data_IF_588117605179
#
_entry.id   IF_588117605179
#
_cell.length_a   1.000
_cell.length_b   1.000
_cell.length_c   1.000
_cell.angle_alpha   90.00
_cell.angle_beta   90.00
_cell.angle_gamma   90.00
#
_symmetry.space_group_name_H-M   'P 1'
#
loop_
_entity.id
_entity.type
_entity.pdbx_description
1 polymer ?
#
# COMPACT_ATOMS: atom_id res chain seq x y z
N UNK A 1 -17.99 12.89 5.03
CA UNK A 1 -17.49 11.58 4.97
C UNK A 1 -16.24 12.14 4.16
N UNK A 2 -15.07 11.77 4.15
CA UNK A 2 -13.93 12.23 3.92
C UNK A 2 -13.04 10.64 3.58
N UNK A 3 -12.51 10.88 2.24
CA UNK A 3 -11.95 9.71 1.94
C UNK A 3 -10.67 9.95 1.52
N UNK A 4 -9.41 9.18 1.98
CA UNK A 4 -8.04 9.19 1.71
C UNK A 4 -7.68 8.28 1.32
N UNK A 5 -6.96 8.64 0.09
CA UNK A 5 -6.01 7.68 -1.01
C UNK A 5 -4.61 7.86 -0.82
N UNK A 6 -3.83 6.54 -0.63
CA UNK A 6 -2.55 6.37 -0.24
C UNK A 6 -2.40 5.29 -1.69
N UNK A 7 -1.35 5.82 -2.56
CA UNK A 7 -0.58 4.41 -3.21
C UNK A 7 0.35 3.90 -2.14
N UNK A 8 0.46 2.41 -2.46
CA UNK A 8 1.47 1.83 -1.71
C UNK A 8 2.98 2.35 -1.85
N UNK A 9 4.02 2.29 -0.68
CA UNK A 9 5.46 2.83 -0.67
C UNK A 9 6.13 2.01 -1.84
N UNK A 10 7.39 2.38 -2.46
CA UNK A 10 7.58 2.06 -3.22
C UNK A 10 8.64 0.29 -3.36
N UNK A 11 8.40 -0.38 -4.24
CA UNK A 11 8.28 -1.84 -3.67
C UNK A 11 9.54 -2.22 -4.73
N UNK A 12 10.11 -3.44 -4.12
CA UNK A 12 11.65 -4.00 -4.83
C UNK A 12 11.37 -3.88 -6.42
N UNK A 13 10.34 -4.06 -7.02
CA UNK A 13 10.07 -3.76 -8.53
C UNK A 13 9.83 -2.84 -9.03
N UNK A 14 9.29 -1.68 -8.23
CA UNK A 14 9.64 -0.14 -8.42
C UNK A 14 10.96 0.37 -8.90
N UNK A 15 11.35 0.02 -7.93
CA UNK A 15 13.23 0.11 -7.27
C UNK A 15 14.16 -0.23 -8.81
N UNK A 16 13.52 -1.41 -9.40
CA UNK A 16 14.28 -2.60 -10.73
C UNK A 16 13.76 -1.58 -12.22
N UNK A 17 12.30 -0.68 -11.83
CA UNK A 17 11.93 -0.33 -13.38
C UNK A 17 10.88 -1.32 -13.92
N UNK A 18 10.74 -2.44 -13.53
CA UNK A 18 9.92 -3.53 -13.50
C UNK A 18 8.59 -2.88 -13.49
N UNK A 19 7.46 -4.11 -14.23
CA UNK A 19 6.26 -3.97 -14.77
C UNK A 19 5.74 -4.42 -13.55
N UNK A 20 5.01 -4.10 -12.69
CA UNK A 20 4.25 -5.12 -11.80
C UNK A 20 3.24 -6.07 -11.45
N UNK A 21 1.91 -4.86 -12.72
CA UNK A 21 0.86 -5.42 -12.61
C UNK A 21 0.15 -5.71 -10.98
N UNK A 22 0.06 -7.55 -11.08
CA UNK A 22 -0.20 -8.40 -10.19
C UNK A 22 0.73 -8.53 -9.84
N UNK A 23 1.91 -9.33 -10.00
CA UNK A 23 2.90 -9.63 -9.37
C UNK A 23 3.21 -9.37 -8.32
N UNK A 24 3.47 -10.07 -7.13
CA UNK A 24 4.17 -9.60 -6.27
C UNK A 24 5.25 -9.72 -5.20
N UNK A 25 5.78 -8.03 -4.95
CA UNK A 25 6.82 -7.79 -4.78
C UNK A 25 6.83 -7.23 -3.54
N UNK A 26 7.86 -7.19 -2.75
CA UNK A 26 7.62 -6.66 -0.90
C UNK A 26 7.96 -4.96 -1.20
N UNK A 27 7.64 -4.36 -0.57
CA UNK A 27 8.30 -2.79 -0.16
C UNK A 27 9.75 -2.86 -0.13
N UNK A 28 10.49 -2.06 -0.76
CA UNK A 28 12.27 -1.39 -0.45
C UNK A 28 12.25 -0.98 0.76
N UNK A 29 13.10 -0.79 1.05
CA UNK A 29 13.72 -0.37 2.01
C UNK A 29 13.00 1.49 2.58
N UNK A 30 13.19 2.05 1.45
CA UNK A 30 12.40 2.97 1.15
C UNK A 30 11.16 3.16 1.40
N UNK A 31 10.36 2.41 0.62
CA UNK A 31 8.81 2.11 0.66
C UNK A 31 8.33 1.91 2.30
N UNK A 32 9.01 1.03 2.80
CA UNK A 32 8.75 1.27 4.48
C UNK A 32 8.86 2.93 4.93
N UNK A 33 10.17 3.22 4.64
CA UNK A 33 10.35 4.69 4.76
C UNK A 33 8.99 5.56 4.81
N UNK A 34 8.90 5.60 3.39
CA UNK A 34 7.43 6.26 2.85
C UNK A 34 6.24 6.08 3.40
N UNK A 35 5.86 4.87 3.71
CA UNK A 35 4.69 4.54 4.81
C UNK A 35 5.02 4.46 6.21
N UNK A 36 6.20 4.81 6.99
CA UNK A 36 6.10 5.58 8.47
C UNK A 36 5.91 7.50 8.32
N UNK A 37 6.63 7.83 7.10
CA UNK A 37 5.93 9.37 6.89
C UNK A 37 4.72 9.71 6.63
N UNK A 38 4.06 8.44 6.18
CA UNK A 38 2.89 8.65 5.49
C UNK A 38 1.97 8.69 6.95
N UNK A 39 2.35 7.82 8.05
CA UNK A 39 1.52 7.38 9.03
C UNK A 39 1.75 8.83 9.87
N UNK A 40 3.17 9.27 9.74
CA UNK A 40 3.26 10.68 10.75
C UNK A 40 2.15 11.80 10.26
N UNK A 41 1.72 11.72 8.62
CA UNK A 41 1.32 13.16 8.24
C UNK A 41 -0.31 12.48 9.01
N UNK A 42 -0.83 11.52 8.62
CA UNK A 42 -1.91 11.33 8.94
C UNK A 42 -2.24 10.97 10.80
N UNK A 43 -1.31 11.20 11.64
CA UNK A 43 -1.29 11.19 12.86
C UNK A 43 -2.46 11.73 13.67
N UNK A 44 -3.00 13.30 13.05
CA UNK A 44 -4.25 13.88 13.39
C UNK A 44 -5.28 12.94 12.56
N UNK A 45 -5.43 12.23 11.97
CA UNK A 45 -6.91 11.37 11.59
C UNK A 45 -6.78 9.84 11.91
N UNK A 46 -8.32 10.00 11.95
CA UNK A 46 -8.70 8.76 12.88
C UNK A 46 -9.62 8.25 12.18
N UNK A 47 -8.77 7.10 10.95
CA UNK A 47 -10.01 6.55 9.90
C UNK A 47 -10.81 5.06 11.20
N UNK A 48 -12.26 5.42 10.38
CA UNK A 48 -13.21 4.73 10.93
C UNK A 48 -12.55 2.34 10.58
N UNK A 49 -12.02 2.77 9.15
CA UNK A 49 -11.67 2.30 8.23
C UNK A 49 -10.81 2.30 7.42
N UNK A 50 -9.78 0.85 7.32
CA UNK A 50 -8.95 0.86 6.23
C UNK A 50 -9.14 -0.22 4.91
N UNK A 51 -9.19 0.10 3.74
CA UNK A 51 -9.11 -0.49 3.44
C UNK A 51 -7.92 -1.28 2.38
N UNK A 52 -7.27 -2.36 1.96
CA UNK A 52 -6.30 -2.22 1.08
C UNK A 52 -6.41 -3.05 -0.30
N UNK A 53 -5.77 -2.96 -1.64
CA UNK A 53 -5.45 -4.43 -2.06
C UNK A 53 -5.13 -5.48 -1.53
N UNK A 54 -4.98 -6.76 -1.61
CA UNK A 54 -4.42 -7.78 -0.91
C UNK A 54 -3.32 -7.60 -1.49
N UNK A 55 -2.51 -7.17 -2.44
CA UNK A 55 -1.03 -7.51 -2.82
C UNK A 55 -0.29 -7.10 -2.06
N UNK A 56 0.79 -7.42 -1.49
CA UNK A 56 1.69 -7.04 -0.17
C UNK A 56 2.34 -5.82 0.05
N UNK A 57 2.54 -5.42 -1.36
CA UNK A 57 3.24 -3.80 -1.13
C UNK A 57 1.86 -3.03 -0.37
N UNK A 58 0.79 -3.38 -0.91
CA UNK A 58 -0.48 -2.44 -0.65
C UNK A 58 -0.88 -2.29 0.78
N UNK A 59 -0.69 -4.25 1.42
CA UNK A 59 -0.95 -4.47 2.70
C UNK A 59 0.09 -4.19 3.47
N UNK A 60 1.20 -4.31 3.19
CA UNK A 60 2.43 -3.87 4.21
C UNK A 60 2.33 -1.74 4.39
N UNK A 61 2.36 -1.45 3.67
CA UNK A 61 2.15 -0.11 3.87
C UNK A 61 0.51 0.60 4.64
N UNK A 62 -0.72 -0.59 4.36
CA UNK A 62 -1.45 -0.08 5.40
C UNK A 62 -1.25 -0.52 6.39
N UNK A 63 -0.78 -1.51 6.65
CA UNK A 63 -0.24 -1.98 7.95
C UNK A 63 0.41 -0.72 8.54
N UNK A 64 1.84 -0.46 8.02
CA UNK A 64 2.68 0.25 8.93
C UNK A 64 1.94 1.62 9.37
N UNK A 65 1.16 2.29 8.21
CA UNK A 65 0.15 3.55 8.19
C UNK A 65 -0.50 3.09 9.40
N UNK A 66 -1.85 2.10 9.86
CA UNK A 66 -2.18 1.62 10.82
C UNK A 66 -1.83 1.21 12.03
N UNK A 67 -0.52 1.57 12.28
CA UNK A 67 0.15 1.50 13.51
C UNK A 67 -0.38 1.92 14.83
N UNK A 68 -0.64 3.31 14.48
CA UNK A 68 -1.05 4.77 15.72
C UNK A 68 -2.51 4.18 15.54
N UNK A 69 -3.27 4.03 14.39
CA UNK A 69 -4.74 4.03 14.12
C UNK A 69 -5.35 2.88 15.24
N UNK A 70 -4.83 2.03 15.04
CA UNK A 70 -5.34 0.27 15.40
C UNK A 70 -6.71 0.17 14.65
N UNK A 71 -6.98 1.05 13.38
CA UNK A 71 -8.46 0.58 12.72
C UNK A 71 -8.12 -0.62 11.87
N UNK A 72 -9.14 -1.40 11.92
CA UNK A 72 -9.58 -2.50 10.95
C UNK A 72 -9.43 -2.03 9.74
N UNK A 73 -8.55 -3.20 9.04
CA UNK A 73 -8.13 -3.55 7.80
C UNK A 73 -8.79 -4.46 6.84
N UNK A 74 -9.17 -3.91 6.02
CA UNK A 74 -10.39 -4.91 5.28
C UNK A 74 -9.74 -5.29 3.32
N UNK A 75 -9.32 -6.29 3.30
CA UNK A 75 -8.75 -6.71 1.83
C UNK A 75 -9.59 -6.40 0.95
N UNK A 76 -10.21 -5.71 -0.20
CA UNK A 76 -10.61 -5.64 -0.84
C UNK A 76 -10.15 -5.69 -2.40
N UNK A 77 -10.21 -6.89 -3.35
CA UNK A 77 -9.72 -7.48 -4.10
C UNK A 77 -9.88 -6.54 -5.71
N UNK A 78 -11.01 -5.50 -5.48
CA UNK A 78 -11.43 -4.47 -6.51
C UNK A 78 -10.12 -3.49 -6.80
N UNK A 79 -9.72 -3.47 -5.03
CA UNK A 79 -8.35 -2.44 -5.23
C UNK A 79 -6.86 -3.08 -6.01
N UNK A 80 -6.88 -4.58 -6.34
CA UNK A 80 -6.17 -4.54 -7.09
C UNK A 80 -5.23 -4.33 -8.10
N UNK A 81 -4.13 -3.86 -8.59
CA UNK A 81 -3.72 -3.58 -9.68
C UNK A 81 -3.98 -4.09 -11.14
N UNK A 82 -4.00 -3.69 -12.25
CA UNK A 82 -4.45 -3.80 -12.99
C UNK A 82 -3.28 -5.51 -13.66
N UNK A 83 -4.19 -6.05 -13.96
CA UNK A 83 -3.30 -7.59 -14.16
C UNK A 83 -2.91 -7.08 -15.81
N UNK A 84 -1.23 -7.18 -16.17
CA UNK A 84 -0.84 -6.66 -17.37
C UNK A 84 -0.46 -7.80 -17.88
N UNK A 85 -0.89 -9.11 -17.92
CA UNK A 85 -0.11 -10.17 -18.10
C UNK A 85 1.08 -10.22 -18.66
N UNK A 86 1.13 -10.36 -20.03
CA UNK A 86 2.93 -10.26 -20.47
C UNK A 86 3.81 -9.13 -20.69
N UNK A 87 3.56 -8.12 -20.09
CA UNK A 87 3.75 -6.82 -19.44
C UNK A 87 4.52 -6.81 -17.97
N UNK A 88 4.25 -7.85 -17.39
CA UNK A 88 4.21 -8.34 -15.97
C UNK A 88 5.81 -9.08 -15.99
N UNK A 89 6.40 -8.18 -14.78
CA UNK A 89 7.99 -9.26 -14.92
C UNK A 89 9.48 -7.92 -15.96
#
# INVERSE_FOLDING_TARGET
MELTIVRHGESEANRAGIIQGRGDYPLSELGREQARRTAAALAGFAPSLIFSSPLSRARETAEIINRPHGAHIVELPELSEYNLGEFEG
#
